data_IF_943449838564
#
_entry.id   IF_943449838564
#
_cell.length_a   1.000
_cell.length_b   1.000
_cell.length_c   1.000
_cell.angle_alpha   90.00
_cell.angle_beta   90.00
_cell.angle_gamma   90.00
#
_symmetry.space_group_name_H-M   'P 1'
#
loop_
_entity.id
_entity.type
_entity.pdbx_description
1 polymer ?
#
# COMPACT_ATOMS: atom_id res chain seq x y z
N UNK A 1 37.19 -10.57 19.79
CA UNK A 1 37.75 -10.00 20.39
C UNK A 1 37.14 -8.67 21.30
N UNK A 2 36.37 -8.17 20.23
CA UNK A 2 36.24 -6.65 20.48
C UNK A 2 34.67 -7.04 21.37
N UNK A 3 33.97 -7.63 21.63
CA UNK A 3 31.95 -7.86 22.10
C UNK A 3 32.22 -7.37 23.28
N UNK A 4 33.50 -7.55 23.93
CA UNK A 4 33.20 -8.12 25.65
C UNK A 4 33.43 -5.98 26.23
N UNK A 5 34.20 -4.98 24.73
CA UNK A 5 34.04 -3.95 25.38
C UNK A 5 33.40 -3.00 25.76
N UNK A 6 33.07 -2.12 26.91
CA UNK A 6 32.03 -1.51 27.20
C UNK A 6 31.48 -0.25 26.12
N UNK A 7 30.28 0.09 26.35
CA UNK A 7 29.73 1.72 25.59
C UNK A 7 30.89 2.62 25.96
N UNK A 8 31.28 2.81 27.61
CA UNK A 8 31.74 3.57 28.05
C UNK A 8 33.00 4.04 27.74
N UNK A 9 33.80 2.59 27.04
CA UNK A 9 35.35 2.50 27.01
C UNK A 9 35.44 2.90 25.75
N UNK A 10 34.86 2.48 24.43
CA UNK A 10 34.94 2.41 23.63
C UNK A 10 34.41 4.54 22.82
N UNK A 11 34.29 4.75 23.60
CA UNK A 11 33.37 6.51 23.29
C UNK A 11 32.69 5.96 21.65
N UNK A 12 31.46 7.01 21.38
CA UNK A 12 30.69 6.92 20.07
C UNK A 12 31.17 6.72 18.86
N UNK A 13 32.31 6.73 18.39
CA UNK A 13 32.99 6.12 17.01
C UNK A 13 33.07 4.76 17.03
N UNK A 14 33.75 4.14 18.27
CA UNK A 14 34.32 3.21 18.63
C UNK A 14 32.40 2.40 18.63
N UNK A 15 31.59 2.47 19.28
CA UNK A 15 30.51 2.02 19.30
C UNK A 15 30.06 1.62 17.50
N UNK A 16 29.92 3.04 17.32
CA UNK A 16 29.09 3.07 15.66
C UNK A 16 30.02 2.07 14.78
N UNK A 17 31.40 1.82 14.90
CA UNK A 17 32.11 0.67 14.43
C UNK A 17 31.71 -0.85 14.63
N UNK A 18 31.38 -0.88 16.06
CA UNK A 18 31.23 -1.90 16.65
C UNK A 18 29.28 -2.57 16.03
N UNK A 19 28.65 -1.54 16.19
CA UNK A 19 27.49 -1.72 16.08
C UNK A 19 26.98 -2.60 14.27
N UNK A 20 28.08 -1.52 13.84
CA UNK A 20 28.29 -1.63 11.92
C UNK A 20 28.59 -3.09 11.82
N UNK A 21 30.21 -3.24 12.62
CA UNK A 21 30.46 -4.70 12.32
C UNK A 21 29.52 -5.72 12.86
N UNK A 22 28.46 -5.86 14.42
CA UNK A 22 27.73 -6.72 14.16
C UNK A 22 26.58 -6.65 13.62
N UNK A 23 26.01 -5.62 12.73
CA UNK A 23 25.01 -5.50 11.94
C UNK A 23 25.51 -6.46 10.47
N UNK A 24 26.62 -6.36 10.56
CA UNK A 24 27.09 -7.23 8.95
C UNK A 24 27.14 -8.62 9.63
N UNK A 25 27.94 -8.76 10.45
CA UNK A 25 27.50 -10.48 11.39
C UNK A 25 25.90 -11.00 11.63
N UNK A 26 25.33 -10.01 10.96
CA UNK A 26 23.52 -10.14 11.53
C UNK A 26 23.26 -10.34 12.91
N UNK A 27 24.17 -10.51 13.88
CA UNK A 27 23.86 -9.93 15.09
C UNK A 27 22.57 -9.12 15.85
N UNK A 28 21.87 -8.62 14.77
CA UNK A 28 20.99 -7.81 15.02
C UNK A 28 21.08 -7.21 16.41
N UNK A 29 19.99 -8.06 17.26
CA UNK A 29 20.26 -7.69 19.15
C UNK A 29 21.31 -6.82 19.35
N UNK A 30 22.52 -7.50 19.00
CA UNK A 30 23.82 -6.59 19.64
C UNK A 30 23.69 -5.16 18.82
N UNK A 31 23.49 -5.12 18.02
CA UNK A 31 24.13 -3.49 16.98
C UNK A 31 22.45 -2.73 16.99
N UNK A 32 21.60 -3.31 17.62
CA UNK A 32 20.80 -2.07 18.28
C UNK A 32 21.02 -1.72 19.41
N UNK A 33 21.19 -2.67 20.37
CA UNK A 33 21.86 -1.88 21.93
C UNK A 33 22.55 -0.86 21.30
N UNK A 34 23.73 -1.12 20.39
CA UNK A 34 24.82 0.06 20.41
C UNK A 34 24.47 1.29 19.41
N UNK A 35 23.29 0.86 18.52
CA UNK A 35 22.52 2.05 17.77
C UNK A 35 21.40 3.22 18.36
N UNK A 36 20.84 2.26 19.48
CA UNK A 36 20.08 2.74 20.37
C UNK A 36 21.03 4.12 21.53
N UNK A 37 22.16 3.37 21.69
CA UNK A 37 23.09 4.64 22.64
C UNK A 37 23.51 5.70 21.20
N UNK A 38 23.77 5.26 20.38
CA UNK A 38 23.80 6.31 19.32
C UNK A 38 22.70 7.21 19.03
N UNK A 39 21.87 6.67 19.07
CA UNK A 39 20.67 7.75 18.72
C UNK A 39 20.86 9.16 19.67
N UNK A 40 21.00 8.72 20.84
CA UNK A 40 21.40 9.88 21.69
C UNK A 40 22.62 10.77 21.52
N UNK A 41 23.95 10.26 21.27
CA UNK A 41 24.57 10.72 21.01
C UNK A 41 24.69 12.32 20.09
N UNK A 42 25.43 13.32 21.40
CA UNK A 42 25.77 14.38 20.82
C UNK A 42 26.71 14.89 19.71
N UNK A 43 27.82 13.53 19.86
CA UNK A 43 29.23 14.07 18.96
C UNK A 43 28.81 14.35 17.30
N UNK A 44 29.66 15.31 17.18
CA UNK A 44 29.15 15.33 15.49
C UNK A 44 29.27 15.27 14.80
N UNK A 45 30.82 14.35 14.85
CA UNK A 45 30.82 12.95 13.83
C UNK A 45 29.97 12.02 13.83
N UNK A 46 29.23 11.14 14.66
CA UNK A 46 28.01 10.86 14.69
C UNK A 46 26.55 11.14 14.01
N UNK A 47 26.43 12.75 14.53
CA UNK A 47 25.59 13.61 13.80
C UNK A 47 25.50 13.47 12.44
N UNK A 48 26.90 13.48 11.75
CA UNK A 48 26.67 13.66 10.33
C UNK A 48 26.42 12.04 9.58
N UNK A 49 26.56 10.97 10.73
CA UNK A 49 25.78 9.81 10.09
C UNK A 49 24.63 9.16 10.90
N UNK A 50 23.89 10.10 11.28
CA UNK A 50 22.94 9.86 12.04
C UNK A 50 21.40 9.23 11.16
N UNK A 51 21.72 9.40 9.45
CA UNK A 51 20.41 8.85 8.52
C UNK A 51 20.69 7.27 8.66
N UNK A 52 22.33 7.18 8.39
CA UNK A 52 22.61 5.78 8.35
C UNK A 52 22.34 4.91 9.54
N UNK A 53 22.37 6.02 11.11
CA UNK A 53 22.08 4.80 11.70
C UNK A 53 20.42 4.61 12.80
N UNK A 54 19.84 5.97 12.24
CA UNK A 54 18.40 5.38 12.23
C UNK A 54 18.19 4.26 11.24
N UNK A 55 18.89 4.30 9.76
CA UNK A 55 18.18 3.61 9.01
C UNK A 55 18.49 2.06 9.55
N UNK A 56 20.40 1.77 9.99
CA UNK A 56 20.56 0.58 10.28
C UNK A 56 19.78 -0.01 11.80
N UNK A 57 19.32 1.02 12.52
CA UNK A 57 18.89 0.57 13.57
C UNK A 57 17.15 0.11 13.08
N UNK A 58 16.77 0.55 12.40
CA UNK A 58 15.19 0.47 11.76
C UNK A 58 15.40 -0.92 11.32
N UNK A 59 16.81 -1.43 10.55
CA UNK A 59 16.54 -2.80 9.55
C UNK A 59 16.85 -3.57 10.81
N UNK A 60 17.76 -4.05 11.55
CA UNK A 60 17.85 -4.86 12.99
C UNK A 60 16.18 -4.93 13.37
N UNK A 61 15.48 -3.13 13.84
CA UNK A 61 14.23 -3.87 14.50
C UNK A 61 13.29 -4.52 13.62
N UNK A 62 13.43 -4.33 12.32
CA UNK A 62 12.62 -5.29 11.82
C UNK A 62 12.89 -6.76 11.74
N UNK A 63 14.32 -7.06 11.53
CA UNK A 63 14.36 -8.41 11.56
C UNK A 63 14.23 -9.27 13.10
N UNK A 64 14.12 -8.53 13.92
CA UNK A 64 13.77 -8.79 15.17
C UNK A 64 12.01 -8.79 15.38
N UNK A 65 10.90 -8.13 14.14
CA UNK A 65 10.10 -8.46 14.44
C UNK A 65 9.79 -6.88 15.20
N UNK A 66 10.39 -5.68 15.88
CA UNK A 66 10.13 -5.06 16.93
C UNK A 66 9.75 -3.95 16.38
N UNK A 67 8.62 -3.68 15.58
CA UNK A 67 7.90 -3.08 14.39
C UNK A 67 7.65 -1.71 14.57
N UNK A 68 7.09 -1.73 15.92
CA UNK A 68 6.59 -0.09 16.58
C UNK A 68 7.87 0.96 17.02
N UNK A 69 9.28 0.13 17.49
CA UNK A 69 10.52 0.63 17.70
C UNK A 69 11.21 1.13 16.20
N UNK A 70 10.87 0.13 14.79
CA UNK A 70 11.33 0.34 13.83
C UNK A 70 10.75 1.55 12.92
N UNK A 71 9.52 1.49 13.34
CA UNK A 71 8.62 2.78 12.90
C UNK A 71 9.09 3.77 13.18
N UNK A 72 9.10 4.36 14.50
CA UNK A 72 10.06 5.11 14.99
C UNK A 72 11.26 5.60 14.57
N UNK A 73 12.11 4.95 14.27
CA UNK A 73 13.41 4.88 14.18
C UNK A 73 13.27 5.46 12.46
N UNK A 74 12.36 5.03 11.51
CA UNK A 74 12.58 5.32 10.17
C UNK A 74 11.45 6.80 9.72
N UNK A 75 10.66 6.71 10.80
CA UNK A 75 9.49 8.03 10.92
C UNK A 75 10.76 9.30 11.52
N UNK A 76 12.12 9.36 11.88
CA UNK A 76 12.95 9.74 12.34
C UNK A 76 13.91 10.02 11.21
N UNK A 77 14.00 9.10 10.57
CA UNK A 77 14.93 9.40 9.60
C UNK A 77 14.20 9.89 8.38
N UNK A 78 12.76 9.79 8.39
CA UNK A 78 12.36 10.54 6.81
C UNK A 78 12.05 11.89 7.28
N UNK A 79 11.65 12.41 8.10
CA UNK A 79 11.52 13.62 9.12
C UNK A 79 12.95 14.59 9.42
N UNK A 80 13.88 14.21 9.42
CA UNK A 80 15.02 14.54 9.80
C UNK A 80 15.88 14.48 8.94
N UNK A 81 15.90 13.39 7.47
CA UNK A 81 16.70 13.65 6.89
C UNK A 81 16.28 13.08 5.58
N UNK A 82 15.25 13.75 5.11
CA UNK A 82 14.50 13.92 3.65
C UNK A 82 14.94 13.36 2.76
N UNK A 83 16.21 13.75 2.43
CA UNK A 83 17.23 13.60 1.37
C UNK A 83 18.43 12.57 1.46
N UNK A 84 18.29 11.79 2.91
CA UNK A 84 19.17 10.76 2.79
C UNK A 84 19.03 9.29 1.75
N UNK A 85 20.15 8.60 1.46
CA UNK A 85 20.10 7.72 0.47
C UNK A 85 19.92 6.85 0.45
N UNK A 86 20.01 6.54 1.73
CA UNK A 86 18.84 5.57 2.26
C UNK A 86 17.04 5.18 2.21
N UNK A 87 16.78 6.42 2.41
CA UNK A 87 15.65 6.88 2.05
C UNK A 87 14.50 5.53 1.09
N UNK A 88 15.05 5.75 -0.04
CA UNK A 88 14.56 4.65 -0.95
C UNK A 88 14.40 3.22 -0.22
N UNK A 89 15.55 2.58 0.33
CA UNK A 89 15.35 1.32 0.92
C UNK A 89 14.68 1.09 2.07
N UNK A 90 14.57 2.62 3.30
CA UNK A 90 14.01 2.75 4.28
C UNK A 90 12.76 2.69 3.68
N UNK A 91 12.05 2.66 2.92
CA UNK A 91 10.65 3.41 2.30
C UNK A 91 9.92 1.88 2.30
N UNK A 92 10.93 0.87 1.99
CA UNK A 92 10.26 -0.75 1.44
C UNK A 92 10.23 -1.07 2.73
N UNK A 93 11.29 -1.23 4.25
CA UNK A 93 11.20 -1.52 5.35
C UNK A 93 10.14 -1.11 6.32
N UNK A 94 9.62 0.74 5.88
CA UNK A 94 8.93 1.34 6.86
C UNK A 94 7.50 0.48 6.39
N UNK A 95 7.10 -0.07 4.64
CA UNK A 95 6.14 -0.33 4.45
C UNK A 95 5.80 -1.93 5.34
N UNK A 96 6.65 -2.80 5.49
CA UNK A 96 7.01 -3.82 5.92
C UNK A 96 6.37 -3.70 7.67
N UNK A 97 7.55 -3.03 8.30
CA UNK A 97 6.83 -2.80 9.29
C UNK A 97 5.79 -1.98 9.50
N UNK A 98 4.72 -1.25 8.82
CA UNK A 98 3.41 -0.61 9.22
C UNK A 98 2.47 -1.34 9.18
N UNK A 99 2.54 -2.69 7.87
CA UNK A 99 1.56 -3.80 7.31
C UNK A 99 1.84 -4.59 8.42
N UNK A 100 2.70 -5.18 9.20
CA UNK A 100 3.23 -6.17 10.01
C UNK A 100 2.76 -5.63 11.65
N UNK A 101 2.81 -4.27 12.25
CA UNK A 101 2.11 -3.83 13.11
C UNK A 101 0.54 -3.79 13.37
N UNK A 102 0.29 -2.90 11.99
CA UNK A 102 -1.32 -3.10 11.96
C UNK A 102 -1.89 -4.26 12.16
N UNK A 103 -1.37 -5.57 11.02
CA UNK A 103 -1.81 -6.67 11.51
C UNK A 103 -1.81 -7.16 13.34
N UNK A 104 -1.01 -7.21 13.68
CA UNK A 104 -0.71 -7.56 15.13
C UNK A 104 -1.55 -6.74 16.42
N UNK A 105 -1.89 -5.28 16.03
CA UNK A 105 -2.63 -4.32 16.34
C UNK A 105 -3.70 -3.66 15.52
N UNK A 106 -4.68 -3.83 14.71
CA UNK A 106 -5.53 -3.25 13.90
C UNK A 106 -6.15 -2.22 14.43
N UNK A 107 -5.82 -0.89 15.32
CA UNK A 107 -6.06 -0.10 15.41
C UNK A 107 -6.14 1.36 14.49
N UNK A 108 -7.21 1.80 15.02
CA UNK A 108 -7.34 3.52 14.16
C UNK A 108 -5.92 4.12 13.60
N UNK A 109 -5.24 4.40 14.51
CA UNK A 109 -3.53 4.78 14.93
C UNK A 109 -2.71 3.89 13.86
N UNK A 110 -2.63 2.87 14.07
CA UNK A 110 -1.88 2.21 13.55
C UNK A 110 -2.21 1.89 12.03
N UNK A 111 -3.65 1.82 11.51
CA UNK A 111 -4.29 1.74 10.34
C UNK A 111 -3.81 3.30 9.56
N UNK A 112 -3.49 4.29 10.42
CA UNK A 112 -3.71 5.67 9.96
C UNK A 112 -2.01 5.59 9.52
N UNK A 113 -0.81 4.92 10.53
CA UNK A 113 0.47 5.05 9.94
C UNK A 113 0.90 3.80 8.59
N UNK A 114 -0.20 3.01 8.49
CA UNK A 114 -0.18 2.20 7.31
C UNK A 114 -0.25 2.74 6.06
N UNK A 115 -1.51 3.38 6.43
CA UNK A 115 -1.98 4.28 5.05
C UNK A 115 -0.39 5.47 4.67
N UNK A 116 0.05 5.90 5.58
CA UNK A 116 1.66 6.73 5.42
C UNK A 116 2.26 6.20 4.79
N UNK A 117 2.76 4.83 5.34
CA UNK A 117 4.12 3.95 5.02
C UNK A 117 3.51 3.55 3.40
N UNK A 118 2.18 3.39 2.96
CA UNK A 118 1.86 3.16 2.12
C UNK A 118 2.81 4.30 1.42
N UNK A 119 1.82 5.67 1.00
CA UNK A 119 2.23 6.34 0.21
C UNK A 119 3.49 6.77 0.25
N UNK A 120 4.57 7.01 1.25
CA UNK A 120 5.64 7.15 1.03
C UNK A 120 6.41 5.60 -0.11
N UNK A 121 6.41 4.70 0.79
CA UNK A 121 6.68 3.29 -0.49
C UNK A 121 6.57 3.31 -1.89
N UNK A 122 5.36 3.73 -1.80
CA UNK A 122 4.66 3.88 -3.51
C UNK A 122 5.63 5.27 -4.19
N UNK A 123 5.84 6.41 -3.33
CA UNK A 123 6.45 7.48 -3.88
C UNK A 123 8.18 7.25 -3.51
N UNK A 124 8.98 6.41 -2.83
CA UNK A 124 10.31 6.61 -2.68
C UNK A 124 10.75 5.33 -2.57
N UNK A 125 10.24 4.00 -2.62
CA UNK A 125 10.50 2.45 -2.80
C UNK A 125 11.05 2.35 -4.47
N UNK A 126 12.36 2.18 -4.45
CA UNK A 126 12.82 1.92 -5.82
C UNK A 126 13.03 0.41 -5.94
N UNK A 127 12.38 -0.62 -5.09
CA UNK A 127 12.43 -2.08 -5.21
C UNK A 127 11.15 -2.22 -6.51
N UNK A 128 11.53 -3.05 -7.60
CA UNK A 128 10.95 -3.26 -8.58
C UNK A 128 9.50 -4.11 -8.50
N UNK A 129 9.58 -4.56 -7.31
CA UNK A 129 8.49 -5.43 -6.41
C UNK A 129 7.29 -5.07 -6.83
N UNK A 130 6.11 -6.16 -6.61
CA UNK A 130 5.00 -5.80 -7.48
C UNK A 130 4.19 -4.62 -6.01
N UNK A 131 3.64 -3.65 -6.45
CA UNK A 131 3.06 -2.82 -5.84
C UNK A 131 1.75 -2.50 -5.49
N UNK A 132 1.05 -3.85 -6.38
CA UNK A 132 -0.58 -4.04 -6.35
C UNK A 132 -1.15 -3.73 -5.10
N UNK A 133 -0.65 -4.26 -3.84
CA UNK A 133 -1.06 -4.43 -2.93
C UNK A 133 -0.98 -3.26 -2.11
N UNK A 134 0.03 -2.89 -2.04
CA UNK A 134 -0.22 -1.13 -1.66
C UNK A 134 -1.21 -0.52 -2.32
N UNK A 135 -1.24 -0.39 -3.79
CA UNK A 135 -1.98 0.24 -4.59
C UNK A 135 -3.66 -0.21 -4.37
N UNK A 136 -3.97 -1.00 -3.84
CA UNK A 136 -5.29 -1.83 -3.55
C UNK A 136 -5.41 -1.48 -2.04
N UNK A 137 -4.88 -1.37 -0.97
CA UNK A 137 -5.18 -0.94 0.01
C UNK A 137 -5.28 0.83 -0.11
N UNK A 138 -4.55 1.38 -0.50
CA UNK A 138 -4.77 2.73 -0.80
C UNK A 138 -6.26 2.92 -1.68
N UNK A 139 -6.60 2.49 -2.62
CA UNK A 139 -7.90 2.45 -3.09
C UNK A 139 -9.11 2.43 -2.21
N UNK A 140 -8.98 1.55 -1.40
CA UNK A 140 -10.24 1.16 -0.13
C UNK A 140 -9.71 2.23 0.93
N UNK A 141 -8.93 2.74 1.07
CA UNK A 141 -8.60 3.83 1.83
C UNK A 141 -9.04 5.21 1.34
N UNK A 142 -8.78 5.29 -0.17
CA UNK A 142 -10.06 6.26 -0.74
C UNK A 142 -11.24 6.68 -0.74
N UNK A 143 -11.81 5.12 -0.88
CA UNK A 143 -12.75 4.45 -1.28
C UNK A 143 -13.51 5.02 0.07
N UNK A 144 -13.43 4.79 1.50
CA UNK A 144 -14.08 4.92 2.74
C UNK A 144 -13.61 6.35 3.16
N UNK A 145 -12.88 7.47 2.27
CA UNK A 145 -13.05 8.75 2.26
C UNK A 145 -13.75 9.58 1.49
N UNK A 146 -14.67 8.37 0.67
CA UNK A 146 -15.43 9.08 -0.74
C UNK A 146 -14.52 9.73 -1.67
N UNK A 147 -13.39 9.73 -1.75
CA UNK A 147 -12.44 10.26 -2.76
C UNK A 147 -12.38 9.21 -3.89
N UNK A 148 -13.68 9.49 -4.57
CA UNK A 148 -13.76 8.18 -5.76
C UNK A 148 -12.50 8.11 -6.68
N UNK A 149 -12.52 9.41 -7.21
CA UNK A 149 -11.66 9.82 -8.36
C UNK A 149 -10.29 8.98 -8.31
N UNK A 150 -9.48 9.05 -6.97
CA UNK A 150 -8.48 8.78 -6.12
C UNK A 150 -8.62 7.48 -6.01
N UNK A 151 -9.90 6.86 -5.34
CA UNK A 151 -9.86 5.39 -5.25
C UNK A 151 -9.94 4.57 -6.87
N UNK A 152 -10.32 5.09 -7.69
CA UNK A 152 -10.46 4.08 -9.47
C UNK A 152 -8.71 4.58 -9.60
N UNK A 153 -8.19 5.70 -9.41
CA UNK A 153 -7.09 5.58 -9.59
C UNK A 153 -5.73 4.46 -9.21
N UNK A 154 -6.13 4.43 -7.77
CA UNK A 154 -5.34 3.16 -7.12
C UNK A 154 -5.74 1.78 -7.61
N UNK A 155 -7.00 1.84 -7.74
CA UNK A 155 -7.54 0.43 -8.08
C UNK A 155 -7.11 -0.35 -9.75
N UNK A 156 -6.86 1.31 -10.17
CA UNK A 156 -6.08 0.50 -11.80
C UNK A 156 -5.07 -0.03 -12.21
N UNK A 157 -4.33 0.59 -11.03
CA UNK A 157 -2.61 0.37 -10.65
C UNK A 157 -2.35 -0.93 -10.37
N UNK A 158 -3.41 -1.69 -9.59
CA UNK A 158 -3.33 -3.12 -9.33
C UNK A 158 -3.11 -4.08 -10.55
N UNK A 159 -2.00 -4.65 -10.36
CA UNK A 159 -1.57 -6.08 -11.26
C UNK A 159 -2.29 -6.89 -11.36
N UNK A 160 -2.39 -7.93 -12.99
CA UNK A 160 -3.38 -9.12 -13.14
C UNK A 160 -2.84 -9.99 -12.31
N UNK A 161 -1.76 -10.40 -11.50
CA UNK A 161 -1.15 -11.50 -10.59
C UNK A 161 -1.90 -11.35 -9.73
N UNK A 162 -1.83 -9.98 -9.01
CA UNK A 162 -2.53 -9.72 -7.71
C UNK A 162 -3.61 -10.50 -7.25
N UNK A 163 -3.47 -11.17 -6.36
CA UNK A 163 -4.59 -12.00 -5.77
C UNK A 163 -6.13 -11.13 -5.23
N UNK A 164 -5.69 -9.42 -5.57
CA UNK A 164 -6.70 -8.51 -5.61
C UNK A 164 -6.80 -8.03 -6.51
N UNK A 165 -6.66 -8.18 -7.38
CA UNK A 165 -7.12 -7.90 -9.06
C UNK A 165 -8.68 -7.52 -9.28
N UNK A 166 -8.64 -8.76 -8.78
CA UNK A 166 -10.57 -9.03 -9.24
C UNK A 166 -11.21 -8.12 -8.52
N UNK A 167 -11.12 -8.20 -7.10
CA UNK A 167 -11.75 -6.94 -6.08
C UNK A 167 -11.34 -5.67 -6.48
N UNK A 168 -10.26 -5.42 -7.09
CA UNK A 168 -9.79 -4.00 -7.61
C UNK A 168 -11.06 -3.61 -8.78
N UNK A 169 -10.93 -4.88 -9.36
CA UNK A 169 -11.80 -4.51 -11.05
C UNK A 169 -13.36 -4.60 -10.51
N UNK A 170 -13.98 -5.13 -9.67
CA UNK A 170 -15.40 -5.06 -9.20
C UNK A 170 -15.62 -3.26 -8.59
N UNK A 171 -14.61 -3.13 -7.75
CA UNK A 171 -14.68 -1.84 -7.25
C UNK A 171 -14.55 -0.68 -8.08
N UNK A 172 -13.85 -0.83 -9.31
CA UNK A 172 -13.98 0.00 -10.67
C UNK A 172 -15.70 -0.23 -11.39
N UNK A 173 -15.56 -0.80 -11.53
CA UNK A 173 -16.86 -1.18 -12.25
C UNK A 173 -18.23 -0.70 -11.50
N UNK A 174 -17.98 -1.18 -10.15
CA UNK A 174 -19.06 -0.45 -9.00
C UNK A 174 -19.42 1.06 -9.11
N UNK A 175 -18.10 1.54 -8.98
CA UNK A 175 -18.13 3.05 -8.64
C UNK A 175 -18.52 3.27 -10.28
N UNK A 176 -18.33 3.58 -11.47
CA UNK A 176 -18.60 3.80 -12.44
C UNK A 176 -19.84 3.59 -12.82
N UNK A 177 -20.43 2.63 -12.37
CA UNK A 177 -22.03 1.92 -12.47
C UNK A 177 -23.03 3.12 -11.86
N UNK A 178 -22.23 3.50 -10.11
CA UNK A 178 -22.93 4.44 -10.00
C UNK A 178 -22.48 5.82 -9.95
N UNK A 179 -21.86 6.26 -10.99
CA UNK A 179 -21.50 7.57 -11.62
C UNK A 179 -22.65 7.55 -12.74
N UNK A 180 -22.57 6.23 -13.58
CA UNK A 180 -23.27 6.69 -14.76
C UNK A 180 -24.72 6.69 -14.12
N UNK A 181 -25.42 6.41 -13.03
CA UNK A 181 -26.78 6.25 -12.05
C UNK A 181 -26.42 8.34 -12.10
N UNK A 182 -25.83 8.44 -11.26
CA UNK A 182 -25.73 10.08 -11.16
C UNK A 182 -25.79 10.68 -11.97
N UNK A 183 -25.18 10.40 -13.26
CA UNK A 183 -25.04 11.31 -14.25
C UNK A 183 -26.37 11.44 -15.01
N UNK A 184 -27.42 10.21 -15.06
CA UNK A 184 -28.42 10.11 -15.43
C UNK A 184 -29.68 10.72 -14.97
N UNK A 185 -29.86 10.83 -13.55
CA UNK A 185 -30.27 12.04 -12.71
C UNK A 185 -30.11 13.06 -12.75
N UNK A 186 -29.25 13.70 -13.03
CA UNK A 186 -28.41 15.00 -13.19
C UNK A 186 -29.08 15.19 -14.72
N UNK A 187 -29.73 14.16 -15.80
CA UNK A 187 -29.80 14.98 -17.36
C UNK A 187 -28.82 14.78 -18.05
N UNK A 188 -27.60 14.40 -17.86
CA UNK A 188 -26.42 14.31 -18.66
C UNK A 188 -25.87 12.69 -19.19
N UNK A 189 -27.29 12.37 -19.65
CA UNK A 189 -27.18 10.53 -19.76
C UNK A 189 -26.72 10.86 -21.12
N UNK A 190 -26.50 11.60 -22.16
CA UNK A 190 -26.40 11.32 -23.75
C UNK A 190 -25.07 12.74 -23.75
N UNK A 191 -24.48 12.71 -22.75
CA UNK A 191 -23.21 13.45 -22.95
C UNK A 191 -22.20 12.58 -23.74
N UNK A 192 -20.93 13.31 -23.89
CA UNK A 192 -19.49 12.98 -24.35
C UNK A 192 -19.03 11.63 -23.45
N UNK A 193 -19.18 12.62 -22.27
CA UNK A 193 -17.84 11.67 -21.13
C UNK A 193 -19.31 10.59 -21.02
N UNK A 194 -19.98 10.45 -20.90
CA UNK A 194 -21.34 9.58 -20.26
C UNK A 194 -20.90 7.97 -21.06
N UNK A 195 -21.10 8.46 -22.42
CA UNK A 195 -20.95 7.54 -23.29
C UNK A 195 -19.19 7.13 -23.02
N UNK A 196 -18.19 7.47 -22.85
CA UNK A 196 -16.79 6.99 -22.78
C UNK A 196 -17.16 6.07 -21.62
N UNK A 197 -17.75 7.05 -20.75
CA UNK A 197 -17.64 6.28 -18.99
C UNK A 197 -18.40 4.80 -19.36
N UNK A 198 -19.54 4.88 -20.40
CA UNK A 198 -20.18 3.61 -20.55
C UNK A 198 -19.71 2.70 -21.35
N UNK A 199 -18.68 2.96 -21.99
CA UNK A 199 -18.05 1.78 -22.98
C UNK A 199 -17.17 1.31 -21.80
N UNK A 200 -16.48 2.20 -21.88
CA UNK A 200 -15.09 1.54 -21.03
C UNK A 200 -15.48 0.95 -19.68
N UNK A 201 -16.97 1.05 -18.94
CA UNK A 201 -17.11 0.35 -18.33
C UNK A 201 -17.75 -0.81 -18.61
N UNK A 202 -18.64 -1.01 -19.53
CA UNK A 202 -19.00 -2.45 -19.95
C UNK A 202 -17.39 -3.17 -20.69
N UNK A 203 -16.62 -3.18 -21.28
CA UNK A 203 -15.42 -3.12 -21.46
C UNK A 203 -15.06 -4.14 -20.27
N UNK A 204 -14.71 -3.49 -19.29
CA UNK A 204 -14.10 -3.71 -17.72
C UNK A 204 -15.07 -5.07 -17.36
N UNK A 205 -16.13 -4.77 -17.82
CA UNK A 205 -17.13 -5.47 -16.77
C UNK A 205 -17.04 -7.46 -17.77
N UNK A 206 -17.04 -6.51 -19.13
CA UNK A 206 -16.75 -8.33 -19.94
C UNK A 206 -15.50 -8.79 -19.67
N UNK A 207 -14.71 -8.33 -19.38
CA UNK A 207 -13.37 -8.50 -19.00
C UNK A 207 -13.29 -9.39 -17.70
N UNK A 208 -13.84 -8.88 -16.65
CA UNK A 208 -14.01 -9.20 -15.48
C UNK A 208 -14.79 -10.84 -15.02
N UNK A 209 -15.80 -10.62 -15.86
CA UNK A 209 -16.86 -12.03 -16.17
C UNK A 209 -16.03 -13.02 -16.91
N UNK A 210 -15.27 -12.62 -17.84
CA UNK A 210 -14.38 -13.35 -18.22
C UNK A 210 -13.19 -14.65 -17.24
N UNK A 211 -12.82 -13.40 -16.19
CA UNK A 211 -11.42 -13.61 -15.52
C UNK A 211 -12.64 -14.64 -14.20
N UNK A 212 -13.42 -14.11 -13.56
CA UNK A 212 -14.58 -15.18 -13.42
C UNK A 212 -14.69 -16.07 -13.26
N UNK A 213 -15.31 -16.25 -14.75
CA UNK A 213 -15.64 -18.38 -15.42
C UNK A 213 -14.24 -18.84 -15.39
N UNK A 214 -13.41 -18.07 -15.35
CA UNK A 214 -11.74 -19.46 -15.07
C UNK A 214 -11.26 -19.33 -14.10
N UNK A 215 -11.82 -19.13 -12.79
CA UNK A 215 -11.15 -19.07 -11.40
C UNK A 215 -12.24 -20.28 -10.80
N UNK A 216 -12.57 -21.44 -11.31
CA UNK A 216 -13.39 -22.73 -10.89
C UNK A 216 -12.57 -22.81 -9.64
N UNK A 217 -12.84 -22.00 -8.35
CA UNK A 217 -12.53 -22.97 -6.96
C UNK A 217 -13.49 -22.32 -6.35
N UNK A 218 -14.39 -23.27 -5.94
CA UNK A 218 -14.78 -23.30 -4.30
C UNK A 218 -15.72 -22.15 -3.89
N UNK A 219 -15.82 -21.07 -4.38
CA UNK A 219 -16.73 -20.24 -3.65
C UNK A 219 -17.91 -20.04 -4.34
N UNK A 220 -19.15 -19.98 -3.84
CA UNK A 220 -19.95 -19.79 -3.98
C UNK A 220 -20.83 -18.97 -5.02
N UNK A 221 -20.90 -19.53 -6.21
CA UNK A 221 -20.64 -18.92 -7.54
C UNK A 221 -22.05 -18.51 -7.96
N UNK A 222 -23.02 -18.74 -7.33
CA UNK A 222 -24.52 -18.23 -7.73
C UNK A 222 -24.15 -16.76 -6.84
N UNK A 223 -23.79 -16.30 -5.39
CA UNK A 223 -24.28 -14.60 -5.58
C UNK A 223 -22.96 -13.73 -5.80
N UNK A 224 -22.14 -14.51 -6.37
CA UNK A 224 -21.16 -13.62 -7.70
C UNK A 224 -21.82 -13.26 -8.66
N UNK A 225 -22.24 -14.32 -9.52
CA UNK A 225 -23.16 -14.51 -10.97
C UNK A 225 -24.26 -13.04 -10.63
N UNK A 226 -24.95 -13.50 -9.38
CA UNK A 226 -26.26 -12.74 -9.04
C UNK A 226 -25.63 -11.15 -9.44
N UNK A 227 -24.57 -10.88 -8.58
CA UNK A 227 -24.08 -9.64 -8.53
C UNK A 227 -23.50 -8.86 -9.99
N UNK A 228 -23.08 -9.72 -10.77
CA UNK A 228 -22.20 -9.73 -12.17
C UNK A 228 -23.83 -9.30 -12.36
N UNK A 229 -24.53 -9.87 -12.54
CA UNK A 229 -25.84 -10.01 -13.62
C UNK A 229 -26.40 -8.57 -13.04
N UNK A 230 -26.78 -8.18 -11.98
CA UNK A 230 -27.15 -6.97 -11.38
C UNK A 230 -25.99 -5.99 -12.08
N UNK A 231 -24.91 -5.74 -11.75
CA UNK A 231 -23.99 -4.90 -12.34
C UNK A 231 -24.14 -4.46 -14.12
N UNK A 232 -24.50 -5.84 -14.32
CA UNK A 232 -25.04 -5.73 -16.19
C UNK A 232 -26.10 -5.24 -16.74
N UNK A 233 -27.07 -5.44 -15.80
CA UNK A 233 -28.83 -4.87 -15.83
C UNK A 233 -28.18 -2.72 -15.46
N UNK A 234 -28.17 -2.66 -14.51
CA UNK A 234 -27.63 -1.45 -14.10
C UNK A 234 -27.07 -0.79 -14.78
N UNK A 235 -26.16 -1.41 -15.44
CA UNK A 235 -24.99 -0.77 -17.04
C UNK A 235 -25.84 -0.54 -18.28
N UNK A 236 -26.88 -1.32 -18.52
CA UNK A 236 -28.02 -1.48 -19.96
C UNK A 236 -28.85 -0.60 -19.13
N UNK A 237 -29.48 -0.50 -18.22
CA UNK A 237 -30.81 0.54 -17.90
C UNK A 237 -29.78 2.25 -18.14
N UNK A 238 -28.70 2.44 -17.51
CA UNK A 238 -27.95 3.42 -17.74
C UNK A 238 -27.14 3.35 -19.21
N UNK A 239 -27.54 3.05 -20.00
CA UNK A 239 -27.17 3.28 -21.36
C UNK A 239 -27.30 4.65 -21.67
N UNK A 240 -26.21 5.53 -22.72
CA UNK A 240 -26.74 6.63 -23.40
C UNK A 240 -27.74 6.48 -24.26
N UNK A 241 -28.07 5.31 -24.84
CA UNK A 241 -28.88 5.18 -26.35
C UNK A 241 -30.46 4.54 -25.35
N UNK A 242 -30.64 4.05 -24.01
CA UNK A 242 -31.76 3.48 -23.84
C UNK A 242 -32.42 2.72 -24.19
N UNK A 243 -31.26 1.50 -24.20
CA UNK A 243 -31.23 -0.07 -24.69
C UNK A 243 -31.69 -0.93 -23.35
N UNK A 244 -32.78 -0.42 -22.48
CA UNK A 244 -33.02 -1.19 -21.43
C UNK A 244 -33.85 -2.73 -22.01
N UNK A 245 -34.41 -2.79 -23.05
CA UNK A 245 -35.06 -3.84 -23.93
C UNK A 245 -34.19 -4.47 -24.31
N UNK A 246 -32.69 -4.72 -24.21
CA UNK A 246 -31.47 -5.77 -24.01
C UNK A 246 -31.48 -6.49 -23.00
N UNK A 247 -31.57 -5.33 -22.06
CA UNK A 247 -30.76 -5.26 -20.33
C UNK A 247 -31.87 -6.63 -20.33
N UNK A 248 -33.30 -6.46 -20.48
CA UNK A 248 -34.23 -7.03 -19.86
C UNK A 248 -34.41 -9.28 -20.74
N UNK A 249 -33.33 -8.55 -21.85
CA UNK A 249 -33.14 -10.19 -22.91
C UNK A 249 -32.20 -11.04 -22.48
N UNK A 250 -30.85 -10.44 -21.15
CA UNK A 250 -30.18 -11.00 -21.26
C UNK A 250 -29.90 -11.21 -19.62
N UNK A 251 -30.99 -11.06 -18.93
CA UNK A 251 -31.86 -11.10 -17.67
C UNK A 251 -32.29 -12.68 -17.43
#
# INVERSE_FOLDING_TARGET
MFSDLSYTELGPIGNLAIADWDFDQKQYAKAIVRYKHLLTSSDPLIKKRMDDVYFRSGYCLCKKEHWQDALASFESLFNKFPHSSSTGKAACLYYVAANNHYKENPEKSAYTRYIEAIKIYLKRCNDPKDKSEAHFQLGKYYQDKEKTEKALKEFSLVGKDSPNYLEARYSIVTSNVDKLESLNKSGLRRSGSTKKIYQDTKRQLDEYQKLMLNQEDGRDTKELEAHITLLQAKLYIYSPEGTYKKALKKL
#
